data_IF_105855628883
#
_entry.id   IF_105855628883
#
_cell.length_a   1.000
_cell.length_b   1.000
_cell.length_c   1.000
_cell.angle_alpha   90.00
_cell.angle_beta   90.00
_cell.angle_gamma   90.00
#
_symmetry.space_group_name_H-M   'P 1'
#
loop_
_entity.id
_entity.type
_entity.pdbx_description
1 polymer ?
#
# COMPACT_ATOMS: atom_id res chain seq x y z
N UNK A 1 -14.17 5.17 9.69
CA UNK A 1 -13.22 4.81 9.68
C UNK A 1 -12.38 4.96 8.58
N UNK A 2 -10.94 5.04 9.35
CA UNK A 2 -9.12 5.35 8.42
C UNK A 2 -9.46 4.40 7.26
N UNK A 3 -8.65 4.80 6.22
CA UNK A 3 -8.34 4.24 4.96
C UNK A 3 -7.67 2.76 5.09
N UNK A 4 -6.28 3.33 5.64
CA UNK A 4 -5.44 2.46 6.75
C UNK A 4 -6.22 1.46 7.51
N UNK A 5 -6.94 1.74 7.87
CA UNK A 5 -7.64 0.86 9.19
C UNK A 5 -8.37 -0.33 8.28
N UNK A 6 -8.99 0.46 7.39
CA UNK A 6 -9.49 -0.39 6.15
C UNK A 6 -8.73 -1.46 5.33
N UNK A 7 -7.61 -1.13 4.87
CA UNK A 7 -6.61 -1.39 4.10
C UNK A 7 -6.19 -2.80 4.88
N UNK A 8 -5.75 -2.91 6.18
CA UNK A 8 -5.17 -3.97 7.18
C UNK A 8 -6.06 -4.51 7.48
N UNK A 9 -7.21 -4.11 8.07
CA UNK A 9 -8.23 -5.52 7.85
C UNK A 9 -7.76 -6.58 7.08
N UNK A 10 -8.43 -5.58 5.80
CA UNK A 10 -8.26 -6.35 4.45
C UNK A 10 -7.10 -7.49 4.06
N UNK A 11 -5.65 -7.03 4.17
CA UNK A 11 -5.02 -7.10 4.09
C UNK A 11 -4.68 -8.47 4.94
N UNK A 12 -5.18 -8.22 6.26
CA UNK A 12 -5.32 -9.52 7.60
C UNK A 12 -5.92 -10.36 6.81
N UNK A 13 -7.14 -9.77 6.64
CA UNK A 13 -7.92 -11.13 5.99
C UNK A 13 -7.80 -11.90 4.75
N UNK A 14 -7.03 -11.03 3.39
CA UNK A 14 -6.67 -11.79 2.45
C UNK A 14 -5.33 -13.07 3.21
N UNK A 15 -4.16 -12.42 3.96
CA UNK A 15 -2.67 -13.05 3.88
C UNK A 15 -3.75 -14.37 4.77
N UNK A 16 -4.56 -14.62 5.20
CA UNK A 16 -4.79 -15.80 5.95
C UNK A 16 -5.00 -17.43 4.75
N UNK A 17 -5.43 -16.45 3.73
CA UNK A 17 -5.30 -17.92 2.12
C UNK A 17 -4.44 -17.59 1.21
N UNK A 18 -3.86 -16.21 1.04
CA UNK A 18 -2.63 -15.98 0.21
C UNK A 18 -1.83 -15.21 1.16
N UNK A 19 -0.38 -15.54 0.86
CA UNK A 19 0.53 -15.35 1.64
C UNK A 19 1.10 -14.09 0.83
N UNK A 20 0.70 -12.70 1.44
CA UNK A 20 0.59 -11.36 0.10
C UNK A 20 1.88 -10.99 1.00
N UNK A 21 1.55 -10.55 2.90
CA UNK A 21 2.54 -9.92 3.34
C UNK A 21 2.77 -11.00 4.48
N UNK A 22 3.95 -10.47 5.18
CA UNK A 22 4.87 -11.43 6.30
C UNK A 22 3.68 -10.92 8.05
N UNK A 23 2.73 -9.64 7.50
CA UNK A 23 2.05 -9.10 8.49
C UNK A 23 1.35 -9.87 9.20
N UNK A 24 0.88 -10.37 10.79
CA UNK A 24 0.01 -10.83 11.10
C UNK A 24 -1.02 -10.34 12.26
N UNK A 25 -1.00 -8.91 12.48
CA UNK A 25 -2.39 -8.08 13.34
C UNK A 25 -2.10 -6.81 12.76
N UNK A 26 -2.63 -6.04 13.19
CA UNK A 26 -2.94 -4.80 12.96
C UNK A 26 -1.67 -3.99 13.23
N UNK A 27 -0.98 -4.14 14.42
CA UNK A 27 0.14 -2.94 14.68
C UNK A 27 1.31 -3.64 13.75
N UNK A 28 1.65 -4.43 13.38
CA UNK A 28 2.84 -4.70 12.06
C UNK A 28 1.90 -4.19 10.92
N UNK A 29 0.72 -3.93 10.66
CA UNK A 29 0.63 -3.34 9.59
C UNK A 29 0.87 -2.03 9.38
N UNK A 30 0.33 -1.57 10.56
CA UNK A 30 0.53 0.15 10.94
C UNK A 30 2.00 0.85 10.77
N UNK A 31 2.84 -0.24 11.43
CA UNK A 31 4.12 -0.11 11.47
C UNK A 31 5.10 -0.43 10.13
N UNK A 32 4.10 -1.04 8.93
CA UNK A 32 4.40 -1.03 7.50
C UNK A 32 3.77 0.28 6.58
N UNK A 33 2.83 0.90 7.35
CA UNK A 33 2.24 1.82 7.17
C UNK A 33 2.88 3.44 7.63
N UNK A 34 3.58 3.47 8.61
CA UNK A 34 4.20 4.26 8.71
C UNK A 34 6.05 4.65 8.06
N UNK A 35 6.50 3.22 8.18
CA UNK A 35 7.89 2.99 7.40
C UNK A 35 7.35 3.49 5.94
N UNK A 36 5.72 3.14 5.33
CA UNK A 36 6.30 3.34 3.86
C UNK A 36 6.15 5.18 3.59
N UNK A 37 5.10 5.63 4.83
CA UNK A 37 5.22 7.19 4.76
C UNK A 37 6.84 7.90 5.09
N UNK A 38 7.78 7.23 5.88
CA UNK A 38 9.22 7.76 5.80
C UNK A 38 9.53 8.44 4.23
N UNK A 39 9.66 8.45 3.32
CA UNK A 39 10.24 8.83 2.48
C UNK A 39 10.27 9.66 1.73
N UNK A 40 8.67 10.22 2.17
CA UNK A 40 7.98 10.99 1.80
C UNK A 40 8.59 12.45 2.74
N UNK A 41 9.12 12.11 3.73
CA UNK A 41 9.95 13.48 5.00
C UNK A 41 11.04 13.92 3.89
N UNK A 42 11.39 13.71 2.81
CA UNK A 42 12.59 13.93 1.68
C UNK A 42 12.57 14.32 1.12
N UNK A 43 11.23 14.66 0.42
CA UNK A 43 10.72 14.52 -1.08
C UNK A 43 10.01 15.26 -0.92
N UNK A 44 10.01 16.78 -1.99
CA UNK A 44 8.98 17.99 -2.18
C UNK A 44 7.49 17.61 -2.91
N UNK A 45 6.80 16.64 -1.97
CA UNK A 45 5.51 16.64 -2.22
C UNK A 45 4.91 17.36 -2.80
N UNK A 46 4.44 18.81 -2.77
CA UNK A 46 4.00 19.21 -3.70
C UNK A 46 4.72 19.38 -5.00
N UNK A 47 5.51 18.99 -5.36
CA UNK A 47 5.77 19.27 -6.54
C UNK A 47 6.02 17.95 -7.30
N UNK A 48 5.76 16.74 -6.22
CA UNK A 48 5.67 15.67 -7.32
C UNK A 48 4.21 15.47 -8.16
N UNK A 49 4.15 14.99 -9.21
CA UNK A 49 2.54 14.68 -9.88
C UNK A 49 2.40 13.47 -10.47
N UNK A 50 3.69 12.19 -10.36
CA UNK A 50 3.39 10.76 -10.77
C UNK A 50 4.51 10.22 -9.94
N UNK A 51 4.53 9.27 -9.98
CA UNK A 51 5.56 7.89 -9.10
C UNK A 51 4.75 6.86 -9.94
N UNK A 52 6.05 5.52 -9.43
CA UNK A 52 5.87 4.53 -9.77
C UNK A 52 6.56 3.49 -8.91
N UNK A 53 5.57 2.77 -8.80
CA UNK A 53 6.16 1.61 -7.00
C UNK A 53 6.15 -0.04 -8.14
N UNK A 54 7.65 -0.33 -8.29
CA UNK A 54 8.06 -1.47 -8.92
C UNK A 54 7.98 -2.75 -7.94
N UNK A 55 7.35 -3.35 -8.03
CA UNK A 55 7.34 -4.39 -7.00
C UNK A 55 6.98 -4.37 -5.92
N UNK A 56 5.30 -3.49 -6.07
CA UNK A 56 4.62 -2.85 -4.73
C UNK A 56 4.24 -4.33 -3.94
N UNK A 57 4.31 -5.58 -3.99
CA UNK A 57 3.48 -6.55 -3.16
C UNK A 57 1.84 -6.50 -2.87
N UNK A 58 1.96 -6.19 -1.27
CA UNK A 58 0.90 -5.95 -1.01
C UNK A 58 0.80 -4.62 -1.03
N UNK A 59 1.15 -3.87 -2.24
CA UNK A 59 0.39 -2.33 -2.05
C UNK A 59 1.85 -1.24 -1.25
N UNK A 60 2.74 -1.90 -0.64
CA UNK A 60 3.81 -1.18 0.04
C UNK A 60 5.39 -0.93 -0.75
N UNK A 61 5.23 0.38 -1.10
CA UNK A 61 4.99 1.91 -0.09
C UNK A 61 3.65 2.57 -1.34
N UNK A 62 3.65 2.06 -2.23
CA UNK A 62 3.14 3.21 -3.18
C UNK A 62 1.62 3.42 -3.28
N UNK A 63 0.85 2.10 -2.49
CA UNK A 63 -0.32 2.22 -2.81
C UNK A 63 -0.97 2.77 -0.65
N UNK A 64 0.40 2.80 -0.18
CA UNK A 64 -0.21 3.53 1.31
C UNK A 64 0.31 5.27 0.71
N UNK A 65 1.01 5.42 0.08
CA UNK A 65 1.69 6.24 -0.52
C UNK A 65 0.02 7.34 -1.37
N UNK A 66 -0.25 6.54 -2.44
CA UNK A 66 -1.51 6.97 -3.20
C UNK A 66 -2.70 7.61 -2.27
N UNK A 67 -3.08 6.78 -0.85
CA UNK A 67 -3.73 6.96 -0.35
C UNK A 67 -3.49 8.13 0.32
N UNK A 68 -2.39 8.84 0.75
CA UNK A 68 -1.98 9.61 1.62
C UNK A 68 -2.11 10.96 0.85
N UNK A 69 -1.63 10.87 0.03
CA UNK A 69 -0.87 11.77 -1.31
C UNK A 69 -1.38 11.88 -2.50
N UNK A 70 -3.19 12.64 -2.38
CA UNK A 70 -4.27 11.55 -3.73
C UNK A 70 -3.65 12.53 -4.83
N UNK A 71 -3.30 13.95 -4.20
CA UNK A 71 -2.49 14.60 -5.63
C UNK A 71 -1.61 13.85 -6.40
N UNK A 72 -0.89 12.81 -6.44
CA UNK A 72 0.32 12.07 -6.67
C UNK A 72 -0.34 11.33 -7.68
N UNK A 73 0.01 10.85 -8.77
CA UNK A 73 -0.58 9.69 -9.75
C UNK A 73 0.33 8.82 -9.39
N UNK A 74 -0.15 7.52 -8.42
CA UNK A 74 0.98 6.50 -8.35
C UNK A 74 0.62 5.30 -9.10
N UNK A 75 1.04 4.62 -9.88
CA UNK A 75 1.33 3.30 -11.41
C UNK A 75 2.33 1.96 -10.58
N UNK A 76 1.23 0.99 -10.06
CA UNK A 76 1.70 0.34 -8.78
C UNK A 76 1.99 -1.17 -10.10
N UNK A 77 3.37 -1.94 -9.97
CA UNK A 77 3.56 -2.46 -10.85
C UNK A 77 3.58 -4.02 -9.70
N UNK A 78 3.39 -4.79 -10.28
CA UNK A 78 3.63 -6.51 -9.47
C UNK A 78 3.32 -7.28 -10.50
N UNK A 79 3.92 -8.21 -10.55
CA UNK A 79 4.03 -9.36 -11.60
C UNK A 79 3.16 -10.64 -11.03
N UNK A 80 2.84 -10.60 -9.79
CA UNK A 80 2.16 -11.41 -9.23
C UNK A 80 0.83 -11.78 -9.22
N UNK A 81 0.09 -12.14 -10.01
CA UNK A 81 -1.93 -12.21 -10.17
C UNK A 81 -2.38 -12.22 -9.06
N UNK A 82 -1.97 -12.54 -7.99
CA UNK A 82 -2.67 -13.01 -6.66
C UNK A 82 -2.38 -11.44 -5.72
N UNK A 83 -1.55 -10.92 -6.15
CA UNK A 83 -0.89 -9.69 -5.24
C UNK A 83 -1.49 -8.56 -5.92
N UNK A 84 -1.96 -8.97 -7.24
CA UNK A 84 -2.50 -7.69 -8.34
C UNK A 84 -4.04 -8.14 -7.93
N UNK A 85 -4.01 -9.12 -7.70
CA UNK A 85 -6.17 -9.10 -7.40
C UNK A 85 -6.09 -8.69 -6.37
N UNK A 86 -5.22 -8.46 -5.14
CA UNK A 86 -5.87 -8.04 -4.05
C UNK A 86 -5.52 -6.51 -3.81
N UNK A 87 -4.75 -5.53 -5.07
CA UNK A 87 -4.73 -4.35 -5.20
C UNK A 87 -5.70 -3.97 -6.13
N UNK A 88 -6.40 -4.72 -6.51
CA UNK A 88 -7.70 -4.40 -7.45
C UNK A 88 -8.74 -4.14 -6.53
N UNK A 89 -9.00 -4.95 -5.51
CA UNK A 89 -9.92 -5.19 -4.46
C UNK A 89 -9.83 -4.18 -3.77
N UNK A 90 -8.70 -3.70 -3.08
CA UNK A 90 -8.66 -2.33 -2.23
C UNK A 90 -8.59 -1.09 -3.28
N UNK A 91 -8.83 -1.05 -4.73
CA UNK A 91 -8.74 0.01 -5.27
C UNK A 91 -10.28 0.12 -5.65
N UNK A 92 -11.36 -0.90 -5.23
CA UNK A 92 -12.91 -0.93 -5.52
C UNK A 92 -13.55 -0.15 -4.57
#
# INVERSE_FOLDING_TARGET
MDKFDTYGRLLLEYNKVHRLSGAKDLSEVDANVEDSLYPMQFLDTKKLKTAVDIGTGAGFPGLILAMAYPHIHFTLVEPLMKRTAFLHLVKS
#
